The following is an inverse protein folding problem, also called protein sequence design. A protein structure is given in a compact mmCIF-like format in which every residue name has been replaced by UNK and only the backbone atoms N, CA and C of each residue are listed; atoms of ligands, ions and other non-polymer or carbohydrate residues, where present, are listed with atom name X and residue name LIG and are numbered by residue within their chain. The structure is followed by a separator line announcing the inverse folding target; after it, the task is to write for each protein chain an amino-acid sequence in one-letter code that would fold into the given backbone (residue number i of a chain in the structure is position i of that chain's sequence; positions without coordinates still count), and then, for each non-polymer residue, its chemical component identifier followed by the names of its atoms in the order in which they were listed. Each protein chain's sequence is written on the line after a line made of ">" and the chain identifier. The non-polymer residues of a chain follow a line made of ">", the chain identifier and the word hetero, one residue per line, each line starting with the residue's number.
data_IF_465742171706
#
_entry.id   IF_465742171706
#
_cell.length_a   1.000
_cell.length_b   1.000
_cell.length_c   1.000
_cell.angle_alpha   90.00
_cell.angle_beta   90.00
_cell.angle_gamma   90.00
#
_symmetry.space_group_name_H-M   'P 1'
#
loop_
_entity.id
_entity.type
_entity.pdbx_description
1 polymer ?
#
# COMPACT_ATOMS: atom_id res chain seq x y z
N UNK A 1 0.33 3.44 12.64
CA UNK A 1 0.61 3.94 11.32
C UNK A 1 -0.27 5.03 10.85
N UNK A 2 -1.44 5.44 10.96
CA UNK A 2 -1.94 6.77 10.30
C UNK A 2 -1.01 8.44 11.12
N UNK A 3 -0.95 8.13 12.20
CA UNK A 3 -0.03 9.34 12.57
C UNK A 3 0.70 9.21 12.61
N UNK A 4 2.11 8.04 12.40
CA UNK A 4 3.52 8.27 11.82
C UNK A 4 3.17 8.89 10.10
N UNK A 5 2.60 8.66 9.03
CA UNK A 5 2.36 8.98 8.05
C UNK A 5 1.53 10.37 7.87
N UNK A 6 0.78 11.03 8.67
CA UNK A 6 0.29 12.01 9.00
C UNK A 6 1.64 13.02 9.41
N UNK A 7 2.23 13.09 10.63
CA UNK A 7 3.37 13.62 11.23
C UNK A 7 4.75 14.17 10.02
N UNK A 8 5.02 12.36 9.54
CA UNK A 8 5.44 12.51 8.23
C UNK A 8 5.41 13.34 6.70
N UNK A 9 4.44 14.06 6.87
CA UNK A 9 3.70 14.43 5.55
C UNK A 9 3.27 13.46 4.94
N UNK A 10 2.94 12.35 4.54
CA UNK A 10 2.64 11.77 3.61
C UNK A 10 1.46 11.51 2.82
N UNK A 11 0.79 11.76 2.22
CA UNK A 11 -0.19 11.67 1.49
C UNK A 11 -0.83 10.39 1.44
N UNK A 12 -2.01 9.67 1.68
CA UNK A 12 -2.31 8.35 2.17
C UNK A 12 -3.88 8.25 1.87
N UNK A 13 -3.76 7.09 1.25
CA UNK A 13 -5.50 6.85 0.94
C UNK A 13 -6.12 5.35 1.67
N UNK A 14 -6.98 5.16 1.68
CA UNK A 14 -7.75 3.84 2.15
C UNK A 14 -8.38 3.78 0.55
N UNK A 15 -7.90 2.04 0.45
CA UNK A 15 -8.70 1.17 -0.74
C UNK A 15 -8.71 0.20 -0.59
N UNK A 16 -10.21 -0.75 -1.33
CA UNK A 16 -10.48 -1.46 -1.75
C UNK A 16 -11.00 -1.96 -2.86
N UNK A 17 -10.25 -3.75 -3.02
CA UNK A 17 -10.32 -4.08 -4.34
C UNK A 17 -11.82 -4.25 -5.23
N UNK A 18 -12.44 -3.28 -5.45
CA UNK A 18 -13.57 -3.21 -6.06
C UNK A 18 -14.69 -3.31 -5.04
N UNK A 19 -15.71 -3.06 -5.54
CA UNK A 19 -17.06 -3.01 -4.94
C UNK A 19 -17.31 -5.22 -4.24
N UNK A 20 -17.94 -5.40 -2.98
CA UNK A 20 -18.09 -6.95 -2.65
C UNK A 20 -18.83 -7.65 -4.37
N UNK A 21 -17.77 -8.17 -4.17
CA UNK A 21 -18.74 -9.90 -5.07
C UNK A 21 -18.09 -9.62 -6.23
N UNK A 22 -17.22 -8.04 -6.35
CA UNK A 22 -16.72 -8.01 -8.16
C UNK A 22 -15.19 -8.50 -8.38
N UNK A 23 -14.66 -9.17 -7.56
CA UNK A 23 -13.37 -9.60 -7.49
C UNK A 23 -13.15 -10.49 -6.56
N UNK A 24 -11.89 -11.11 -6.85
CA UNK A 24 -10.92 -11.41 -5.48
C UNK A 24 -9.13 -10.85 -6.02
N UNK A 25 -8.79 -10.96 -4.99
CA UNK A 25 -7.08 -10.69 -4.88
C UNK A 25 -5.68 -11.39 -3.93
N UNK A 26 -5.58 -11.04 -2.81
CA UNK A 26 -5.16 -11.78 -1.49
C UNK A 26 -3.14 -11.69 -2.16
N UNK A 27 -2.93 -11.03 -0.99
CA UNK A 27 -1.40 -10.85 -1.07
C UNK A 27 -0.32 -11.95 -0.33
N UNK A 28 0.55 -11.48 0.02
CA UNK A 28 1.44 -12.71 0.56
C UNK A 28 1.24 -11.69 2.25
N UNK A 29 1.05 -11.13 2.53
CA UNK A 29 0.30 -10.70 4.17
C UNK A 29 -0.25 -11.50 5.05
N UNK A 30 -1.24 -12.24 4.20
CA UNK A 30 -1.65 -13.50 5.05
C UNK A 30 -0.59 -14.24 5.92
N UNK A 31 0.17 -14.98 4.94
CA UNK A 31 1.48 -15.83 5.11
C UNK A 31 2.79 -15.11 5.93
N UNK A 32 2.73 -13.89 6.17
CA UNK A 32 3.39 -12.83 7.14
C UNK A 32 2.62 -13.14 8.55
N UNK A 33 1.18 -12.87 8.35
CA UNK A 33 1.20 -12.75 9.98
C UNK A 33 0.65 -13.91 10.11
N UNK A 34 0.23 -15.40 9.77
CA UNK A 34 0.61 -16.44 10.10
C UNK A 34 1.68 -16.55 10.74
N UNK A 35 2.57 -16.17 11.10
CA UNK A 35 3.98 -16.12 12.09
C UNK A 35 3.81 -15.11 13.03
N UNK A 36 2.59 -14.26 13.31
CA UNK A 36 2.37 -13.71 14.02
C UNK A 36 2.91 -12.30 14.30
N UNK A 37 3.57 -11.89 13.03
CA UNK A 37 3.83 -10.15 12.48
C UNK A 37 3.00 -9.22 12.43
N UNK A 38 2.34 -8.59 12.84
CA UNK A 38 1.66 -7.43 12.13
C UNK A 38 2.01 -6.89 11.35
N UNK A 39 0.66 -7.46 10.31
CA UNK A 39 0.71 -6.99 8.75
C UNK A 39 -0.08 -5.86 8.83
N UNK A 40 0.29 -5.31 7.15
CA UNK A 40 -0.77 -4.26 6.41
C UNK A 40 -0.30 -4.25 5.08
N UNK A 41 -1.22 -4.13 4.77
CA UNK A 41 -1.13 -4.29 2.78
C UNK A 41 -0.92 -2.49 2.50
N UNK A 42 0.08 -1.96 1.44
CA UNK A 42 0.26 -0.91 1.44
C UNK A 42 1.05 -0.73 -0.23
N UNK A 43 0.17 -0.03 -0.90
CA UNK A 43 1.35 -0.04 -1.95
C UNK A 43 1.19 1.49 -3.10
N UNK A 44 1.33 1.70 -4.48
CA UNK A 44 1.01 2.29 -5.38
C UNK A 44 -0.57 2.09 -6.02
N UNK A 45 -1.83 3.07 -6.28
CA UNK A 45 -2.35 2.54 -7.55
C UNK A 45 -1.86 2.77 -8.22
N UNK A 46 -2.38 1.21 -9.02
CA UNK A 46 -1.99 0.95 -10.78
C UNK A 46 -3.35 1.06 -11.69
N UNK A 47 -3.19 1.26 -12.69
CA UNK A 47 -4.24 1.35 -13.54
C UNK A 47 -3.74 0.24 -14.62
N UNK A 48 -4.72 -0.65 -15.40
CA UNK A 48 -4.41 -1.67 -16.26
C UNK A 48 -3.57 -2.77 -15.57
N UNK A 49 -3.52 -3.22 -14.48
CA UNK A 49 -2.73 -3.90 -13.53
C UNK A 49 -2.61 -5.70 -14.72
N UNK A 50 -1.60 -5.89 -14.99
CA UNK A 50 -1.38 -7.03 -15.24
C UNK A 50 -1.56 -7.04 -16.74
N UNK A 51 -1.96 -5.86 -17.55
CA UNK A 51 -0.98 -5.17 -18.97
C UNK A 51 -0.09 -5.58 -19.44
N UNK A 52 0.39 -5.65 -20.29
CA UNK A 52 1.62 -5.31 -21.28
C UNK A 52 2.38 -4.11 -20.92
N UNK A 53 1.37 -3.25 -20.50
CA UNK A 53 2.26 -1.55 -19.96
C UNK A 53 1.49 -1.14 -18.95
N UNK A 54 1.43 -0.90 -17.99
CA UNK A 54 1.19 -0.79 -16.90
C UNK A 54 1.35 0.62 -16.59
N UNK A 55 0.10 1.81 -16.07
CA UNK A 55 0.64 2.82 -15.50
C UNK A 55 0.15 3.38 -14.25
N UNK A 56 1.38 4.33 -13.59
CA UNK A 56 1.59 4.40 -11.92
C UNK A 56 1.79 6.12 -12.22
N UNK A 57 1.37 6.79 -11.30
CA UNK A 57 1.33 8.41 -10.74
C UNK A 57 3.37 8.17 -9.81
N UNK A 58 3.48 9.36 -10.73
CA UNK A 58 4.98 9.68 -10.11
C UNK A 58 4.54 10.50 -8.58
N UNK A 59 3.92 10.81 -8.52
CA UNK A 59 3.50 11.11 -6.91
C UNK A 59 3.02 10.20 -6.17
N UNK A 60 2.74 9.13 -6.58
CA UNK A 60 2.18 7.92 -5.87
C UNK A 60 3.77 7.31 -5.71
N UNK A 61 4.31 7.09 -6.42
CA UNK A 61 5.43 6.57 -6.27
C UNK A 61 6.21 7.01 -4.87
N UNK A 62 6.60 8.13 -5.16
CA UNK A 62 7.18 9.53 -3.96
C UNK A 62 6.85 9.13 -3.13
N UNK A 63 5.59 9.20 -3.20
CA UNK A 63 4.53 9.26 -1.27
C UNK A 63 4.96 7.62 -0.90
N UNK A 64 4.86 6.98 -1.57
CA UNK A 64 4.93 5.19 -0.85
C UNK A 64 6.38 5.09 -0.91
N UNK A 65 7.87 5.50 -1.09
CA UNK A 65 8.88 5.86 -0.74
C UNK A 65 8.92 6.12 0.51
N UNK A 66 8.20 7.59 0.15
CA UNK A 66 8.41 8.45 1.97
C UNK A 66 7.69 7.53 2.80
N UNK A 67 6.52 6.82 2.49
CA UNK A 67 5.49 5.84 3.88
C UNK A 67 6.88 5.36 4.15
N UNK A 68 7.74 4.49 3.38
CA UNK A 68 8.40 3.33 3.92
C UNK A 68 9.22 3.85 4.87
N UNK A 69 9.99 4.85 4.16
CA UNK A 69 11.24 5.37 4.60
C UNK A 69 10.40 6.19 6.10
N UNK A 70 9.79 6.69 6.45
CA UNK A 70 8.88 7.30 7.46
C UNK A 70 8.71 6.13 8.55
N UNK A 71 8.19 4.81 8.18
CA UNK A 71 7.64 3.39 9.12
C UNK A 71 8.98 3.16 9.69
N UNK A 72 9.69 2.88 8.81
CA UNK A 72 11.45 2.42 8.76
C UNK A 72 12.22 3.00 9.72
N UNK A 73 11.94 4.32 10.27
CA UNK A 73 12.68 5.18 10.96
C UNK A 73 11.81 5.57 12.06
N UNK A 74 10.67 5.34 12.15
CA UNK A 74 9.71 5.97 13.45
C UNK A 74 10.05 5.16 14.51
N UNK A 75 10.40 5.50 15.89
CA UNK A 75 10.57 5.44 16.52
C UNK A 75 9.46 5.49 17.94
#
# INVERSE_FOLDING_TARGET
>A
MRRILDEANVAWQMAELGKADAGGGGTVAVYMAERDIDTLDAGVPVLSMHAPFETVSKLDCYMTYKAMLAVYTAK
#
